data_IF_737840503274
#
_entry.id   IF_737840503274
#
_cell.length_a   1.000
_cell.length_b   1.000
_cell.length_c   1.000
_cell.angle_alpha   90.00
_cell.angle_beta   90.00
_cell.angle_gamma   90.00
#
_symmetry.space_group_name_H-M   'P 1'
#
loop_
_entity.id
_entity.type
_entity.pdbx_description
1 polymer ?
#
# COMPACT_ATOMS: atom_id res chain seq x y z
N UNK A 1 -58.72 0.21 6.12
CA UNK A 1 -57.71 0.08 4.52
C UNK A 1 -56.70 0.47 4.75
N UNK A 2 -55.45 -0.52 5.30
CA UNK A 2 -54.23 -0.37 5.24
C UNK A 2 -53.39 -0.09 3.90
N UNK A 3 -53.17 1.13 3.90
CA UNK A 3 -52.24 1.29 2.51
C UNK A 3 -50.69 0.96 3.03
N UNK A 4 -50.69 -0.40 2.24
CA UNK A 4 -49.06 -0.55 2.16
C UNK A 4 -48.17 0.18 1.08
N UNK A 5 -47.28 0.93 1.82
CA UNK A 5 -46.51 2.01 1.08
C UNK A 5 -45.27 1.05 0.34
N UNK A 6 -45.01 1.33 -0.96
CA UNK A 6 -44.20 0.31 -1.57
C UNK A 6 -42.95 0.90 -1.20
N UNK A 7 -41.41 0.26 -0.97
CA UNK A 7 -40.53 0.60 -0.42
C UNK A 7 -40.06 0.96 -2.17
N UNK A 8 -39.84 1.99 -2.28
CA UNK A 8 -38.81 2.32 -4.19
C UNK A 8 -37.49 1.51 -3.75
N UNK A 9 -37.70 0.55 -4.81
CA UNK A 9 -36.30 0.27 -4.93
C UNK A 9 -35.20 1.32 -5.85
N UNK A 10 -34.26 2.01 -4.83
CA UNK A 10 -33.04 2.63 -5.60
C UNK A 10 -32.66 2.04 -6.71
N UNK A 11 -32.61 2.78 -7.81
CA UNK A 11 -31.89 2.47 -8.95
C UNK A 11 -30.44 1.94 -8.81
N UNK A 12 -30.15 0.60 -9.39
CA UNK A 12 -29.11 -0.15 -9.04
C UNK A 12 -27.80 0.80 -10.00
N UNK A 13 -27.01 1.58 -8.87
CA UNK A 13 -26.09 2.70 -9.40
C UNK A 13 -25.38 2.12 -10.66
N UNK A 14 -25.49 3.37 -11.44
CA UNK A 14 -24.15 3.06 -12.92
C UNK A 14 -23.37 2.75 -12.75
N UNK A 15 -23.21 1.24 -13.60
CA UNK A 15 -22.06 0.75 -14.15
C UNK A 15 -20.97 1.62 -13.91
N UNK A 16 -19.80 1.61 -13.36
CA UNK A 16 -18.22 2.22 -14.02
C UNK A 16 -17.74 2.33 -14.98
N UNK A 17 -17.56 2.90 -15.88
CA UNK A 17 -17.22 2.93 -17.25
C UNK A 17 -15.19 2.75 -17.26
N UNK A 18 -14.57 2.03 -17.02
CA UNK A 18 -13.05 1.44 -16.79
C UNK A 18 -12.70 1.58 -17.64
N UNK A 19 -11.26 1.78 -17.89
CA UNK A 19 -10.02 2.14 -18.88
C UNK A 19 -10.20 0.67 -19.46
N UNK A 20 -9.98 0.73 -21.06
CA UNK A 20 -9.59 -0.42 -21.82
C UNK A 20 -9.01 -1.44 -21.40
N UNK A 21 -9.39 -3.12 -20.98
CA UNK A 21 -8.75 -4.00 -20.62
C UNK A 21 -8.57 -4.26 -18.91
N UNK A 22 -9.10 -2.71 -17.96
CA UNK A 22 -9.26 -3.29 -16.63
C UNK A 22 -10.73 -4.20 -16.49
N UNK A 23 -10.37 -4.74 -15.79
CA UNK A 23 -11.45 -5.53 -15.28
C UNK A 23 -12.43 -4.80 -14.77
N UNK A 24 -13.99 -5.29 -14.68
CA UNK A 24 -15.06 -4.62 -14.51
C UNK A 24 -15.33 -4.11 -13.07
N UNK A 25 -15.39 -3.24 -12.56
CA UNK A 25 -16.01 -2.78 -10.95
C UNK A 25 -17.16 -3.73 -10.40
N UNK A 26 -17.15 -4.39 -9.84
CA UNK A 26 -18.28 -5.11 -9.42
C UNK A 26 -18.83 -4.61 -8.39
N UNK A 27 -19.16 -3.26 -7.39
CA UNK A 27 -19.76 -2.74 -6.90
C UNK A 27 -18.94 -0.90 -7.13
N UNK A 28 -19.78 -0.23 -7.67
CA UNK A 28 -19.45 0.79 -8.00
C UNK A 28 -19.65 1.95 -6.66
N UNK A 29 -20.43 1.60 -5.28
CA UNK A 29 -20.45 2.11 -4.28
C UNK A 29 -19.59 1.42 -3.10
N UNK A 30 -18.36 0.55 -3.69
CA UNK A 30 -17.46 -0.25 -2.77
C UNK A 30 -16.89 -0.86 -3.30
N UNK A 31 -15.21 -0.02 -3.77
CA UNK A 31 -14.26 -0.67 -4.54
C UNK A 31 -13.49 -1.88 -3.74
N UNK A 32 -13.97 -2.12 -2.13
CA UNK A 32 -13.01 -3.33 -1.85
C UNK A 32 -14.22 -4.46 -1.38
N UNK A 33 -15.24 -4.27 -2.19
CA UNK A 33 -16.27 -5.16 -2.14
C UNK A 33 -15.24 -7.08 -2.55
N UNK A 34 -14.79 -6.56 -3.23
CA UNK A 34 -13.74 -7.86 -3.28
C UNK A 34 -12.66 -8.73 -2.54
N UNK A 35 -12.22 -7.25 -1.78
CA UNK A 35 -11.22 -7.34 -1.07
C UNK A 35 -11.69 -7.98 0.81
N UNK A 36 -12.80 -8.41 0.65
CA UNK A 36 -13.41 -8.84 2.02
C UNK A 36 -13.11 -10.05 2.39
N UNK A 37 -13.22 -10.21 3.37
CA UNK A 37 -13.08 -11.76 3.96
C UNK A 37 -13.60 -12.63 3.60
N UNK A 38 -12.45 -14.00 2.70
CA UNK A 38 -13.09 -14.82 1.65
C UNK A 38 -12.89 -15.10 0.48
N UNK A 39 -12.73 -13.81 -0.12
CA UNK A 39 -12.81 -13.59 -1.37
C UNK A 39 -11.49 -13.79 -1.69
N UNK A 40 -10.99 -15.12 -1.59
CA UNK A 40 -9.49 -15.02 -1.95
C UNK A 40 -9.60 -15.43 -3.64
N UNK A 41 -9.16 -14.95 -4.74
CA UNK A 41 -8.83 -15.23 -6.18
C UNK A 41 -8.45 -16.73 -5.80
N UNK A 42 -8.97 -17.42 -7.27
CA UNK A 42 -8.18 -19.15 -7.64
C UNK A 42 -7.15 -18.76 -7.77
N UNK A 43 -6.73 -17.74 -7.94
CA UNK A 43 -5.24 -17.83 -8.18
C UNK A 43 -4.39 -17.77 -7.00
N UNK A 44 -4.37 -17.75 -6.25
CA UNK A 44 -3.80 -17.87 -5.18
C UNK A 44 -4.33 -19.58 -4.17
N UNK A 45 -4.87 -19.89 -5.24
CA UNK A 45 -5.04 -21.25 -4.10
C UNK A 45 -4.14 -22.54 -3.51
N UNK A 46 -2.79 -22.29 -4.40
CA UNK A 46 -1.62 -23.13 -4.13
C UNK A 46 -0.46 -22.36 -2.97
N UNK A 47 -0.84 -21.47 -2.67
CA UNK A 47 0.38 -19.85 -1.92
C UNK A 47 0.21 -20.57 -0.93
N UNK A 48 1.17 -20.63 0.17
CA UNK A 48 1.67 -20.60 1.13
C UNK A 48 0.88 -19.37 2.14
N UNK A 49 0.49 -19.90 3.15
CA UNK A 49 0.21 -18.52 4.48
C UNK A 49 1.48 -17.95 4.48
N UNK A 50 1.80 -16.68 4.72
CA UNK A 50 3.12 -15.98 4.58
C UNK A 50 2.93 -14.79 5.34
N UNK A 51 3.91 -14.26 6.47
CA UNK A 51 4.19 -13.06 5.96
C UNK A 51 6.05 -12.55 5.65
N UNK A 52 5.78 -12.30 4.15
CA UNK A 52 7.38 -11.31 3.82
C UNK A 52 7.89 -10.10 4.19
N UNK A 53 8.65 -10.44 5.38
CA UNK A 53 9.39 -8.97 5.59
C UNK A 53 10.70 -8.38 5.14
N UNK A 54 10.88 -7.53 3.81
CA UNK A 54 12.25 -7.04 3.69
C UNK A 54 12.70 -6.09 4.64
N UNK A 55 13.93 -6.13 4.87
CA UNK A 55 14.78 -5.58 5.46
C UNK A 55 15.75 -4.91 5.10
N UNK A 56 15.42 -3.33 5.05
CA UNK A 56 16.37 -2.59 4.22
C UNK A 56 18.11 -2.95 4.40
N UNK A 57 18.12 -2.28 5.83
CA UNK A 57 19.99 -2.14 6.75
C UNK A 57 20.28 -4.05 6.28
N UNK A 58 19.77 -5.27 6.27
CA UNK A 58 20.17 -5.93 5.97
C UNK A 58 20.15 -7.22 5.11
N UNK A 59 19.42 -6.71 3.97
CA UNK A 59 19.77 -7.14 3.02
C UNK A 59 18.96 -8.35 2.71
N UNK A 60 17.73 -8.74 3.30
CA UNK A 60 17.28 -9.93 3.13
C UNK A 60 15.50 -9.92 3.34
N UNK A 61 15.07 -11.06 3.42
CA UNK A 61 13.78 -11.17 3.68
C UNK A 61 13.36 -12.18 4.83
N UNK A 62 12.92 -11.89 5.75
CA UNK A 62 12.32 -12.79 6.73
C UNK A 62 10.94 -12.95 6.24
N UNK A 63 10.36 -14.39 6.77
CA UNK A 63 9.60 -15.48 6.39
C UNK A 63 8.62 -15.86 7.87
N UNK A 64 7.60 -15.25 8.05
CA UNK A 64 6.87 -15.52 9.26
C UNK A 64 5.90 -16.37 9.07
N UNK A 65 5.92 -17.62 9.81
CA UNK A 65 4.20 -18.33 9.69
C UNK A 65 3.38 -17.44 10.49
N UNK A 66 2.28 -17.03 9.77
CA UNK A 66 1.32 -16.11 11.19
C UNK A 66 0.17 -16.88 11.88
N UNK A 67 0.08 -18.31 11.55
CA UNK A 67 -0.49 -19.11 12.61
C UNK A 67 0.09 -19.75 14.00
N UNK A 68 1.71 -19.30 14.00
CA UNK A 68 2.62 -19.87 14.78
C UNK A 68 3.34 -18.22 15.53
N UNK A 69 3.33 -17.52 14.55
CA UNK A 69 3.93 -16.25 14.94
C UNK A 69 5.38 -16.20 14.99
N UNK A 70 6.19 -17.14 14.46
CA UNK A 70 7.72 -17.12 14.52
C UNK A 70 7.72 -17.28 12.68
N UNK A 71 9.29 -16.70 13.06
CA UNK A 71 10.28 -17.02 11.58
C UNK A 71 10.16 -18.18 11.77
N UNK A 72 10.24 -18.46 10.10
CA UNK A 72 10.43 -19.72 9.81
C UNK A 72 11.63 -19.99 8.76
N UNK A 73 12.03 -19.31 8.41
CA UNK A 73 12.80 -19.19 6.70
C UNK A 73 13.89 -17.35 6.74
N UNK A 74 14.26 -17.28 6.14
CA UNK A 74 14.88 -15.83 5.76
C UNK A 74 15.59 -16.30 4.25
N UNK A 75 16.13 -15.37 3.31
CA UNK A 75 17.31 -15.65 2.45
C UNK A 75 17.55 -13.82 1.94
N UNK A 76 18.38 -13.85 1.47
CA UNK A 76 19.60 -12.71 0.92
C UNK A 76 18.26 -12.32 -0.61
N UNK A 77 18.15 -10.90 -0.50
CA UNK A 77 17.91 -10.17 -1.69
C UNK A 77 18.63 -9.28 -2.41
N UNK A 78 18.74 -8.24 -2.98
CA UNK A 78 19.10 -7.38 -3.84
C UNK A 78 19.23 -6.21 -2.52
N UNK A 79 20.11 -5.23 -2.73
CA UNK A 79 20.62 -4.30 -1.74
C UNK A 79 19.38 -3.43 -1.50
N UNK A 80 19.05 -2.90 -0.33
CA UNK A 80 18.25 -1.87 0.04
C UNK A 80 16.48 -2.46 -0.36
N UNK A 81 16.33 -3.42 0.44
CA UNK A 81 14.96 -3.97 -0.19
C UNK A 81 13.94 -2.99 0.33
N UNK A 82 13.02 -2.72 -0.47
CA UNK A 82 11.69 -1.98 0.22
C UNK A 82 10.52 -2.29 0.05
N UNK A 83 9.82 -3.05 -0.40
CA UNK A 83 8.63 -3.81 -0.51
C UNK A 83 8.68 -5.07 -0.77
N UNK A 84 7.75 -5.90 -0.46
CA UNK A 84 7.22 -6.76 -0.91
C UNK A 84 5.94 -6.76 -1.40
N UNK A 85 6.00 -7.16 -3.12
CA UNK A 85 4.41 -6.59 -4.10
C UNK A 85 4.13 -7.39 -4.53
N UNK A 86 2.75 -8.30 -4.49
CA UNK A 86 2.17 -9.07 -5.21
C UNK A 86 2.15 -8.38 -6.99
N UNK A 87 2.38 -9.52 -7.66
CA UNK A 87 2.10 -9.33 -8.83
C UNK A 87 0.75 -9.24 -10.06
N UNK A 88 0.12 -8.44 -10.62
CA UNK A 88 -0.71 -8.07 -11.36
C UNK A 88 -2.38 -9.48 -10.88
N UNK A 89 -1.37 -10.82 -11.73
CA UNK A 89 -1.84 -11.92 -11.84
C UNK A 89 -1.96 -12.69 -10.39
N UNK A 90 -1.75 -11.95 -9.66
CA UNK A 90 -0.97 -12.93 -8.10
C UNK A 90 -0.36 -14.41 -8.37
N UNK A 91 0.37 -14.42 -8.93
CA UNK A 91 1.41 -15.28 -9.26
C UNK A 91 2.85 -15.34 -8.84
N UNK A 92 3.30 -14.28 -8.55
CA UNK A 92 4.35 -13.67 -8.04
C UNK A 92 4.40 -12.63 -7.35
N UNK A 93 5.62 -13.01 -6.13
CA UNK A 93 5.79 -11.94 -5.05
C UNK A 93 6.85 -11.07 -5.47
N UNK A 94 7.41 -9.56 -5.34
CA UNK A 94 8.62 -8.83 -6.01
C UNK A 94 8.46 -8.32 -5.26
N UNK A 95 10.29 -8.49 -4.21
CA UNK A 95 10.67 -8.25 -4.03
C UNK A 95 11.62 -6.53 -4.73
N UNK A 96 11.10 -5.29 -4.17
CA UNK A 96 11.79 -3.89 -4.55
C UNK A 96 13.64 -3.75 -3.61
N UNK A 97 14.34 -4.03 -4.27
CA UNK A 97 15.60 -3.53 -4.12
C UNK A 97 16.51 -2.50 -4.88
N UNK A 98 15.35 -1.10 -4.09
CA UNK A 98 16.47 0.36 -4.37
C UNK A 98 17.96 0.49 -4.73
N UNK A 99 18.36 -0.06 -3.79
CA UNK A 99 20.33 0.10 -3.97
C UNK A 99 20.31 1.91 -3.46
N UNK A 100 19.41 2.40 -2.64
CA UNK A 100 19.50 3.66 -2.30
C UNK A 100 19.59 4.75 -3.13
N UNK A 101 19.03 4.23 -4.40
CA UNK A 101 18.91 5.19 -5.92
C UNK A 101 20.34 5.54 -6.67
N UNK A 102 21.01 4.13 -6.26
CA UNK A 102 21.73 3.99 -7.73
C UNK A 102 21.69 2.48 -8.73
N UNK A 103 22.68 2.61 -9.38
CA UNK A 103 22.72 1.93 -10.55
C UNK A 103 22.55 0.08 -10.25
N UNK A 104 22.80 0.28 -9.12
CA UNK A 104 22.32 -1.06 -8.58
C UNK A 104 21.14 -1.65 -8.20
N UNK A 105 20.17 -1.29 -8.38
CA UNK A 105 18.46 -1.78 -8.25
C UNK A 105 18.22 -3.26 -8.96
N UNK A 106 17.39 -3.62 -8.10
CA UNK A 106 16.86 -5.00 -8.82
C UNK A 106 15.54 -5.52 -8.21
N UNK A 107 14.59 -5.89 -8.99
CA UNK A 107 13.44 -6.87 -8.57
C UNK A 107 13.80 -8.70 -8.06
N UNK A 108 13.77 -8.67 -7.07
CA UNK A 108 14.01 -10.28 -6.68
C UNK A 108 12.36 -10.99 -6.97
N UNK A 109 12.25 -11.82 -7.33
CA UNK A 109 11.04 -12.59 -7.66
C UNK A 109 10.88 -13.74 -6.47
N UNK A 110 10.02 -14.33 -5.42
CA UNK A 110 9.53 -14.77 -4.66
C UNK A 110 8.51 -15.72 -5.59
N UNK A 111 8.60 -17.17 -5.62
CA UNK A 111 7.05 -18.05 -6.04
C UNK A 111 6.26 -18.56 -4.48
N UNK A 112 4.77 -17.86 -4.59
CA UNK A 112 3.91 -18.02 -3.35
C UNK A 112 3.68 -19.52 -3.14
N UNK A 113 3.97 -20.24 -4.03
CA UNK A 113 3.37 -21.84 -3.58
C UNK A 113 4.71 -22.38 -2.91
N UNK A 114 6.23 -22.12 -3.29
CA UNK A 114 7.35 -22.51 -2.53
C UNK A 114 7.23 -21.65 -1.49
N UNK A 115 7.37 -20.47 -1.67
CA UNK A 115 7.73 -19.79 -0.87
C UNK A 115 9.43 -18.96 -0.74
N UNK A 116 9.83 -19.61 -2.07
CA UNK A 116 11.53 -19.72 -2.52
C UNK A 116 11.51 -17.97 -3.33
N UNK A 117 12.53 -17.69 -3.34
CA UNK A 117 13.51 -16.41 -4.16
C UNK A 117 13.91 -16.63 -5.50
N UNK A 118 13.51 -16.09 -6.62
CA UNK A 118 13.85 -16.67 -7.59
C UNK A 118 15.35 -15.83 -8.24
N UNK A 119 15.72 -15.72 -9.27
CA UNK A 119 16.21 -15.20 -9.77
C UNK A 119 16.25 -13.22 -9.82
N UNK A 120 17.02 -12.08 -9.38
CA UNK A 120 16.72 -11.02 -9.43
C UNK A 120 16.83 -10.66 -11.12
N UNK A 121 16.24 -9.49 -11.41
CA UNK A 121 16.23 -9.04 -12.90
C UNK A 121 16.66 -7.58 -12.27
N UNK A 122 17.59 -7.10 -13.02
CA UNK A 122 18.18 -5.49 -13.00
C UNK A 122 17.05 -4.58 -13.17
N UNK A 123 16.98 -3.28 -12.38
CA UNK A 123 16.05 -2.54 -13.03
C UNK A 123 16.66 -1.70 -11.54
N UNK A 124 16.26 -0.21 -12.32
CA UNK A 124 17.18 1.33 -11.98
C UNK A 124 15.95 1.73 -10.56
N UNK A 125 16.59 1.62 -9.56
CA UNK A 125 15.82 2.21 -8.61
C UNK A 125 14.48 2.55 -8.32
N UNK A 126 14.31 0.79 -7.81
CA UNK A 126 12.99 0.52 -7.55
C UNK A 126 12.54 0.01 -6.13
N UNK A 127 12.21 1.75 -5.78
CA UNK A 127 11.00 1.88 -4.68
C UNK A 127 10.20 0.89 -4.20
N UNK A 128 9.61 1.31 -4.96
CA UNK A 128 7.84 0.45 -4.84
C UNK A 128 7.90 0.37 -6.62
N UNK A 129 6.53 -0.60 -6.44
CA UNK A 129 6.22 -1.46 -7.71
C UNK A 129 4.67 -1.30 -7.41
N UNK A 130 4.08 -1.20 -8.81
CA UNK A 130 2.67 -0.90 -9.05
C UNK A 130 2.76 -1.47 -10.57
N UNK A 131 1.29 -1.79 -10.43
CA UNK A 131 0.21 -2.29 -11.90
C UNK A 131 -0.50 -1.52 -12.70
N UNK A 132 -0.17 -1.03 -13.76
CA UNK A 132 -1.58 -0.62 -14.60
C UNK A 132 -2.77 -1.60 -14.72
N UNK A 133 -4.37 -0.43 -14.41
CA UNK A 133 -5.33 -1.29 -13.95
C UNK A 133 -5.34 -2.26 -15.12
N UNK A 134 -5.11 -1.81 -16.58
CA UNK A 134 -5.24 -3.33 -17.05
C UNK A 134 -4.27 -4.37 -17.22
N UNK A 135 -3.47 -4.61 -16.02
CA UNK A 135 -2.46 -5.33 -16.11
C UNK A 135 -1.31 -5.45 -17.13
N UNK A 136 -1.53 -4.39 -18.06
CA UNK A 136 -0.51 -4.43 -19.09
C UNK A 136 1.31 -3.88 -19.06
N UNK A 137 1.42 -3.32 -18.11
CA UNK A 137 2.81 -2.92 -17.49
C UNK A 137 2.75 -2.94 -15.58
N UNK A 138 3.75 -3.67 -15.63
CA UNK A 138 4.40 -3.51 -14.03
C UNK A 138 4.72 -1.54 -13.93
N UNK A 139 4.78 -1.11 -13.01
CA UNK A 139 5.28 0.35 -12.91
C UNK A 139 5.59 0.59 -12.01
N UNK A 140 7.71 0.50 -12.51
CA UNK A 140 8.29 0.74 -11.11
C UNK A 140 8.23 2.60 -10.89
N UNK A 141 8.46 2.53 -9.49
CA UNK A 141 8.64 3.83 -8.87
C UNK A 141 9.71 4.31 -8.69
N UNK A 142 10.65 4.83 -9.01
CA UNK A 142 12.35 5.07 -9.25
C UNK A 142 12.46 6.55 -8.81
N UNK A 143 12.09 6.50 -7.37
CA UNK A 143 12.18 7.81 -6.04
C UNK A 143 13.11 8.85 -6.10
N UNK A 144 14.28 8.23 -6.43
CA UNK A 144 15.27 8.86 -6.40
C UNK A 144 15.57 9.84 -8.34
N UNK A 145 15.30 9.40 -9.00
CA UNK A 145 15.52 9.95 -10.25
C UNK A 145 14.25 10.53 -10.82
N UNK A 146 13.22 10.57 -9.73
CA UNK A 146 12.26 11.37 -10.23
C UNK A 146 11.24 10.49 -11.01
N UNK A 147 11.10 9.06 -11.79
CA UNK A 147 10.24 8.66 -12.99
C UNK A 147 9.82 7.44 -12.63
N UNK A 148 8.50 7.21 -13.55
CA UNK A 148 7.87 5.78 -13.14
C UNK A 148 8.56 5.38 -14.85
N UNK A 149 8.54 3.81 -14.56
CA UNK A 149 9.48 3.00 -15.25
C UNK A 149 8.27 2.35 -15.71
N UNK A 150 7.62 1.78 -17.26
CA UNK A 150 6.53 0.99 -17.22
C UNK A 150 7.20 0.12 -18.08
N UNK A 151 7.15 -1.14 -17.47
CA UNK A 151 7.68 -2.15 -17.82
C UNK A 151 6.64 -3.29 -18.19
N UNK A 152 6.94 -4.57 -18.89
CA UNK A 152 6.20 -5.59 -19.18
C UNK A 152 6.09 -6.35 -18.26
N UNK A 153 5.10 -6.62 -17.77
CA UNK A 153 4.96 -7.52 -16.37
C UNK A 153 5.13 -8.63 -16.02
N UNK A 154 5.34 -9.40 -17.05
CA UNK A 154 6.04 -10.77 -16.87
C UNK A 154 7.67 -11.00 -17.16
N UNK A 155 8.02 -9.89 -18.32
CA UNK A 155 9.85 -9.92 -18.67
C UNK A 155 10.22 -9.17 -17.59
N UNK A 156 9.60 -8.35 -17.29
CA UNK A 156 10.08 -6.39 -16.55
C UNK A 156 10.80 -5.96 -17.77
N UNK A 157 10.71 -5.89 -18.80
CA UNK A 157 11.74 -5.67 -20.24
C UNK A 157 11.02 -3.82 -20.10
N UNK A 158 11.70 -3.14 -20.03
CA UNK A 158 11.16 -1.63 -20.36
C UNK A 158 10.42 -1.49 -21.62
N UNK A 159 9.10 -0.38 -21.03
CA UNK A 159 8.46 -0.26 -22.26
C UNK A 159 8.56 0.90 -22.97
N UNK A 160 8.34 2.01 -21.56
CA UNK A 160 8.70 3.39 -21.71
C UNK A 160 8.61 4.04 -20.64
N UNK A 161 9.10 5.32 -20.34
CA UNK A 161 9.25 6.37 -19.09
C UNK A 161 8.85 7.12 -18.65
N UNK A 162 8.32 7.85 -18.47
CA UNK A 162 7.56 9.09 -17.56
C UNK A 162 8.04 9.75 -16.55
N UNK A 163 9.06 10.81 -16.64
CA UNK A 163 9.55 11.78 -16.11
C UNK A 163 8.51 12.69 -14.73
N UNK A 164 8.46 12.49 -13.89
CA UNK A 164 7.84 13.54 -13.48
C UNK A 164 8.82 14.50 -11.99
N UNK A 165 9.12 15.60 -12.84
CA UNK A 165 10.45 16.65 -12.46
C UNK A 165 10.22 17.29 -11.07
N UNK A 166 8.76 17.35 -10.80
CA UNK A 166 8.20 18.31 -10.11
C UNK A 166 7.80 17.53 -8.25
N UNK A 167 7.99 15.99 -8.51
CA UNK A 167 7.69 15.22 -7.44
C UNK A 167 9.02 14.75 -6.65
N UNK A 168 10.04 15.36 -6.43
CA UNK A 168 11.10 15.02 -5.24
C UNK A 168 10.19 13.87 -4.42
N UNK A 169 11.00 12.84 -4.22
CA UNK A 169 10.21 11.60 -3.73
C UNK A 169 9.59 10.76 -4.23
N UNK A 170 8.88 10.59 -5.27
CA UNK A 170 7.62 10.53 -5.63
C UNK A 170 7.82 8.31 -5.11
N UNK A 171 7.02 8.41 -4.57
CA UNK A 171 6.98 7.41 -3.73
C UNK A 171 5.51 6.17 -3.44
N UNK A 172 4.64 6.37 -3.32
CA UNK A 172 3.22 5.60 -3.18
C UNK A 172 1.98 6.51 -3.76
N UNK A 173 1.36 5.23 -4.69
CA UNK A 173 0.04 5.49 -5.28
C UNK A 173 -1.13 4.78 -4.76
N UNK A 174 -2.15 5.52 -5.61
CA UNK A 174 -3.61 5.13 -5.40
C UNK A 174 -4.36 5.35 -6.68
N UNK A 175 -5.16 4.45 -7.30
CA UNK A 175 -5.60 4.61 -8.39
C UNK A 175 -7.21 5.05 -8.69
N UNK A 176 -7.65 5.90 -9.52
CA UNK A 176 -9.16 5.89 -9.65
C UNK A 176 -9.51 5.12 -9.88
N UNK A 177 -11.00 4.97 -9.10
CA UNK A 177 -12.24 3.70 -9.26
C UNK A 177 -12.21 2.90 -10.97
N UNK A 178 -12.11 3.68 -11.92
CA UNK A 178 -12.34 3.73 -13.30
C UNK A 178 -10.75 3.21 -13.78
N UNK A 179 -9.73 3.80 -13.00
CA UNK A 179 -8.57 3.17 -13.78
C UNK A 179 -7.66 4.62 -14.50
N UNK A 180 -8.76 5.78 -14.53
CA UNK A 180 -7.83 6.40 -15.87
C UNK A 180 -6.88 7.05 -15.19
N UNK A 181 -7.01 7.63 -13.67
CA UNK A 181 -5.61 8.03 -13.10
C UNK A 181 -5.78 8.06 -12.01
N UNK A 182 -4.08 7.85 -11.63
CA UNK A 182 -3.43 7.42 -10.36
C UNK A 182 -3.02 9.03 -9.59
N UNK A 183 -2.85 9.24 -7.79
CA UNK A 183 -2.36 9.92 -7.34
C UNK A 183 -1.17 9.67 -6.66
N UNK A 184 0.21 9.93 -7.69
CA UNK A 184 1.58 10.10 -6.45
C UNK A 184 1.81 10.79 -5.32
N UNK A 185 2.30 10.47 -4.14
CA UNK A 185 2.89 10.95 -3.34
C UNK A 185 4.26 11.25 -3.55
N UNK A 186 4.45 13.02 -3.17
CA UNK A 186 5.54 13.41 -3.60
C UNK A 186 6.64 13.82 -2.08
N UNK A 187 7.19 12.95 -1.71
CA UNK A 187 7.73 12.76 -0.51
C UNK A 187 8.73 13.81 0.32
N UNK A 188 9.45 14.04 -0.83
CA UNK A 188 10.71 15.98 -0.29
C UNK A 188 10.09 17.02 -0.85
N UNK A 189 9.02 16.76 -1.55
CA UNK A 189 8.30 18.35 -2.16
C UNK A 189 6.81 18.47 -1.67
N UNK A 190 6.67 17.92 -0.57
CA UNK A 190 5.37 18.18 -0.06
C UNK A 190 4.06 18.41 -0.59
N UNK A 191 4.01 17.51 -1.59
CA UNK A 191 2.93 17.40 -2.86
C UNK A 191 2.39 16.21 -3.27
N UNK A 192 1.38 16.10 -4.08
CA UNK A 192 0.87 15.21 -4.61
C UNK A 192 1.32 15.35 -6.93
N UNK A 193 1.28 14.34 -6.80
CA UNK A 193 1.46 14.48 -8.74
C UNK A 193 -0.10 13.63 -9.00
N UNK A 194 -0.96 13.94 -9.80
CA UNK A 194 -2.30 13.10 -10.32
C UNK A 194 -1.54 12.89 -12.12
N UNK A 195 -1.81 11.51 -12.36
CA UNK A 195 -0.84 10.88 -13.48
C UNK A 195 -1.87 10.48 -14.47
N UNK A 196 -2.06 10.55 -15.71
CA UNK A 196 -3.33 9.91 -16.60
C UNK A 196 -2.41 8.64 -16.95
N UNK A 197 -3.11 7.39 -16.50
CA UNK A 197 -2.48 6.14 -17.01
C UNK A 197 -2.14 5.66 -18.16
N UNK A 198 -3.43 5.67 -19.00
CA UNK A 198 -3.82 5.58 -20.87
C UNK A 198 -2.41 6.01 -21.51
N UNK A 199 -2.54 7.73 -21.13
CA UNK A 199 -1.72 8.62 -21.78
C UNK A 199 -0.29 8.72 -21.18
N UNK A 200 0.24 8.23 -20.31
CA UNK A 200 1.73 8.26 -19.43
C UNK A 200 1.60 9.88 -19.33
N UNK A 201 0.69 10.80 -19.01
CA UNK A 201 1.27 11.68 -18.75
C UNK A 201 0.58 12.79 -17.27
N UNK A 202 1.70 13.38 -16.94
CA UNK A 202 1.28 14.41 -15.71
C UNK A 202 0.09 15.23 -15.91
N UNK A 203 -0.80 15.00 -15.22
CA UNK A 203 -2.30 15.91 -15.14
C UNK A 203 -1.83 17.13 -14.38
N UNK A 204 -1.30 17.35 -13.09
CA UNK A 204 -1.00 18.25 -12.71
C UNK A 204 -0.05 17.55 -10.98
N UNK A 205 0.03 19.42 -10.17
CA UNK A 205 0.78 18.98 -9.00
C UNK A 205 -0.36 19.50 -8.06
N UNK A 206 -0.45 19.03 -6.92
CA UNK A 206 -0.73 19.60 -6.12
C UNK A 206 -0.28 19.83 -4.60
N UNK A 207 0.17 21.14 -4.13
CA UNK A 207 0.57 21.35 -3.21
C UNK A 207 0.34 21.20 -1.49
N UNK A 208 0.42 20.75 -0.41
CA UNK A 208 -0.29 20.26 -0.02
C UNK A 208 -0.47 21.43 1.28
N UNK A 209 -1.01 21.96 2.19
CA UNK A 209 -1.17 23.05 2.61
C UNK A 209 -0.50 23.22 3.99
N UNK A 210 -0.02 22.27 4.59
CA UNK A 210 0.59 21.87 5.91
C UNK A 210 2.19 21.75 5.65
N UNK A 211 2.99 21.41 4.23
CA UNK A 211 3.93 21.58 4.15
C UNK A 211 4.86 20.38 4.16
N UNK A 212 3.94 19.58 4.37
CA UNK A 212 4.42 17.90 5.03
C UNK A 212 5.14 16.96 4.03
N UNK A 213 5.49 15.66 4.35
CA UNK A 213 5.79 14.59 3.52
C UNK A 213 5.19 13.61 3.81
N UNK A 214 4.24 13.54 2.54
CA UNK A 214 3.49 13.08 2.04
C UNK A 214 4.10 11.08 2.17
N UNK A 215 3.17 10.33 2.26
CA UNK A 215 3.24 9.04 2.29
C UNK A 215 2.46 7.99 1.53
N UNK A 216 2.11 7.57 2.20
CA UNK A 216 1.00 6.36 1.93
C UNK A 216 -0.53 6.83 1.80
N UNK A 217 -0.70 6.43 0.35
CA UNK A 217 -2.14 7.23 0.21
C UNK A 217 -3.34 5.53 -0.66
N UNK A 218 -4.82 6.16 0.03
CA UNK A 218 -5.63 5.26 -0.07
C UNK A 218 -6.84 5.91 -0.55
N UNK A 219 -7.39 5.42 -1.91
CA UNK A 219 -9.11 6.15 -1.94
C UNK A 219 -10.03 5.19 -1.13
N UNK A 220 -11.24 6.14 -1.17
CA UNK A 220 -12.10 5.59 -0.14
C UNK A 220 -13.24 4.48 -0.95
N UNK A 221 -14.19 4.08 -0.34
CA UNK A 221 -14.15 2.46 -0.90
C UNK A 221 -15.54 2.92 -2.03
N UNK A 222 -16.22 4.05 -2.16
CA UNK A 222 -16.70 5.12 -3.14
C UNK A 222 -15.82 5.44 -4.40
N UNK A 223 -14.64 5.45 -3.96
CA UNK A 223 -13.58 5.78 -4.84
C UNK A 223 -13.62 7.42 -5.15
N UNK A 224 -14.00 8.34 -4.84
CA UNK A 224 -13.95 9.93 -4.69
C UNK A 224 -12.83 10.67 -4.01
N UNK A 225 -12.85 10.01 -2.74
CA UNK A 225 -11.59 10.67 -1.83
C UNK A 225 -10.46 10.12 -1.74
N UNK A 226 -9.48 10.14 -1.75
CA UNK A 226 -7.92 9.91 -1.71
C UNK A 226 -7.70 10.33 -0.16
N UNK A 227 -6.91 9.44 0.91
CA UNK A 227 -6.65 9.68 1.92
C UNK A 227 -5.01 9.35 2.25
N UNK A 228 -4.49 10.80 2.36
CA UNK A 228 -3.03 10.59 2.32
C UNK A 228 -2.36 11.10 3.62
N UNK A 229 -1.39 9.96 3.77
CA UNK A 229 -0.69 9.96 5.32
C UNK A 229 0.64 10.87 5.27
N UNK A 230 0.56 11.61 6.45
CA UNK A 230 1.63 12.51 6.58
C UNK A 230 2.11 12.66 7.23
N UNK A 231 4.00 12.06 7.19
CA UNK A 231 4.55 12.03 8.25
C UNK A 231 4.94 13.73 8.88
N UNK A 232 5.35 14.64 8.41
CA UNK A 232 5.86 15.79 9.52
C UNK A 232 4.44 16.96 9.60
N UNK A 233 3.30 17.07 8.59
CA UNK A 233 2.11 17.14 9.35
C UNK A 233 1.14 16.22 10.59
N UNK A 234 1.57 15.05 10.86
CA UNK A 234 1.21 14.44 11.77
C UNK A 234 -0.41 13.67 11.56
N UNK A 235 -0.49 13.42 10.63
CA UNK A 235 -2.03 13.03 9.88
C UNK A 235 -2.44 12.98 8.79
N UNK A 236 -3.71 12.53 8.64
CA UNK A 236 -4.13 12.23 7.16
C UNK A 236 -4.92 13.52 6.66
N UNK A 237 -4.19 13.54 4.94
CA UNK A 237 -4.68 14.67 4.18
C UNK A 237 -6.21 13.84 3.57
N UNK A 238 -7.18 14.55 3.52
CA UNK A 238 -8.45 14.08 2.53
C UNK A 238 -8.36 15.23 0.96
N UNK A 239 -8.33 14.17 0.19
CA UNK A 239 -8.10 14.85 -1.25
C UNK A 239 -9.15 14.37 -2.08
N UNK A 240 -10.19 15.12 -2.77
CA UNK A 240 -11.25 15.18 -3.62
C UNK A 240 -10.49 15.03 -4.73
N UNK A 241 -11.11 13.14 -5.16
CA UNK A 241 -9.93 12.74 -6.31
C UNK A 241 -10.59 13.33 -7.94
N UNK A 242 -11.65 14.13 -8.11
CA UNK A 242 -12.18 14.80 -9.15
C UNK A 242 -12.04 16.05 -9.26
N UNK A 243 -11.70 17.17 -8.37
CA UNK A 243 -11.41 18.36 -8.48
C UNK A 243 -9.69 18.63 -8.21
N UNK A 244 -9.12 17.12 -7.29
CA UNK A 244 -8.01 17.04 -7.03
C UNK A 244 -7.65 18.51 -6.28
N UNK A 245 -7.86 18.60 -5.14
CA UNK A 245 -7.82 19.58 -3.76
C UNK A 245 -8.17 18.52 -2.86
N UNK A 246 -7.35 19.32 -1.88
CA UNK A 246 -7.73 19.14 -0.48
C UNK A 246 -8.07 19.62 -0.07
N UNK A 247 -9.48 18.91 0.40
CA UNK A 247 -11.45 19.42 1.28
C UNK A 247 -11.30 19.56 2.37
N UNK A 248 -9.76 18.54 3.09
CA UNK A 248 -9.79 18.40 5.07
C UNK A 248 -8.43 17.47 5.59
N UNK A 249 -8.09 17.71 6.58
CA UNK A 249 -7.24 17.37 7.62
C UNK A 249 -7.75 16.51 8.95
N UNK A 250 -7.08 15.53 8.69
CA UNK A 250 -7.37 14.60 10.13
C UNK A 250 -6.43 14.32 10.80
N UNK A 251 -6.38 14.65 12.07
CA UNK A 251 -5.08 14.79 12.97
C UNK A 251 -5.22 13.68 13.47
N UNK A 252 -3.92 12.55 13.74
CA UNK A 252 -3.43 10.98 14.28
C UNK A 252 -2.44 10.99 15.18
N UNK A 253 -1.28 10.70 14.84
CA UNK A 253 -0.45 10.36 15.28
C UNK A 253 0.88 11.13 14.57
N UNK A 254 2.33 11.07 15.49
CA UNK A 254 3.57 11.73 15.49
C UNK A 254 3.79 10.30 14.25
N UNK A 255 4.59 11.04 12.98
CA UNK A 255 5.29 10.26 11.78
C UNK A 255 4.21 9.28 11.30
N UNK A 256 3.07 9.84 11.00
CA UNK A 256 1.68 9.12 10.06
C UNK A 256 2.48 8.54 8.88
N UNK A 257 2.39 7.20 8.64
CA UNK A 257 3.00 6.80 7.44
C UNK A 257 1.67 6.04 6.64
N UNK A 258 1.48 4.72 6.90
CA UNK A 258 0.80 3.43 6.35
C UNK A 258 -0.56 4.00 6.48
N UNK A 259 -1.57 3.44 5.35
CA UNK A 259 -2.74 3.50 5.57
C UNK A 259 -3.43 1.69 5.00
N UNK A 260 -4.22 1.20 5.70
CA UNK A 260 -4.57 -0.10 5.10
C UNK A 260 -6.45 -0.12 5.62
N UNK A 261 -7.23 -0.63 4.71
CA UNK A 261 -8.31 -0.81 4.53
C UNK A 261 -8.80 -2.00 5.58
N UNK A 262 -10.15 -1.62 6.05
CA UNK A 262 -10.25 -3.03 6.97
C UNK A 262 -10.80 -3.90 6.08
N UNK A 263 -11.03 -5.25 6.41
CA UNK A 263 -11.79 -6.18 4.96
C UNK A 263 -13.19 -5.99 5.02
N UNK A 264 -14.06 -5.21 5.60
CA UNK A 264 -15.31 -5.01 5.73
C UNK A 264 -15.56 -3.71 4.97
N UNK A 265 -14.19 -2.73 4.39
CA UNK A 265 -14.25 -1.46 3.84
C UNK A 265 -14.86 -0.31 4.55
N UNK A 266 -14.81 -0.83 6.28
CA UNK A 266 -15.56 0.30 7.26
C UNK A 266 -14.48 1.18 7.63
N UNK A 267 -13.59 0.61 8.13
CA UNK A 267 -12.10 1.70 8.63
C UNK A 267 -10.81 1.29 7.94
N UNK A 268 -10.32 3.01 8.15
CA UNK A 268 -9.11 2.72 8.00
C UNK A 268 -7.97 2.59 8.94
N UNK A 269 -7.15 1.99 8.99
CA UNK A 269 -5.73 1.86 10.30
C UNK A 269 -4.90 2.86 9.39
N UNK A 270 -4.33 3.62 10.40
CA UNK A 270 -3.27 4.40 10.09
C UNK A 270 -2.17 4.45 10.92
N UNK A 271 -0.98 3.44 10.60
CA UNK A 271 0.61 3.63 11.14
C UNK A 271 0.84 4.84 11.51
N UNK A 272 1.75 5.47 12.55
CA UNK A 272 2.24 6.47 12.65
C UNK A 272 3.33 5.82 13.46
N UNK A 273 4.13 6.09 12.85
CA UNK A 273 5.46 5.67 13.41
C UNK A 273 5.85 6.19 14.65
N UNK A 274 5.77 7.13 15.28
CA UNK A 274 6.27 7.83 16.21
C UNK A 274 7.32 8.84 16.09
N UNK A 275 8.12 9.06 14.64
CA UNK A 275 9.00 9.93 14.67
C UNK A 275 8.79 10.36 12.95
N UNK A 276 9.09 12.29 13.12
CA UNK A 276 8.42 12.86 11.71
C UNK A 276 9.75 12.27 11.02
N UNK A 277 10.94 11.52 11.45
CA UNK A 277 12.22 11.77 10.87
C UNK A 277 12.20 10.69 9.85
N UNK A 278 13.06 10.31 9.28
CA UNK A 278 13.33 9.50 7.73
C UNK A 278 14.22 8.52 8.38
N UNK A 279 15.22 8.89 9.28
CA UNK A 279 15.90 8.39 10.47
C UNK A 279 15.24 8.02 11.93
N UNK A 280 14.44 7.71 12.55
CA UNK A 280 13.58 7.94 14.00
C UNK A 280 14.51 7.37 14.46
N UNK A 281 14.37 6.92 16.26
CA UNK A 281 14.62 6.27 17.23
C UNK A 281 14.56 5.03 16.78
N UNK A 282 15.22 3.80 17.87
CA UNK A 282 13.69 2.94 18.32
C UNK A 282 12.64 3.55 19.56
N UNK A 283 11.83 2.75 19.47
CA UNK A 283 10.97 2.88 21.00
C UNK A 283 10.33 4.25 20.65
N UNK A 284 10.30 4.79 19.73
CA UNK A 284 9.39 6.35 19.40
C UNK A 284 7.98 6.11 20.30
N UNK A 285 7.05 7.11 20.08
CA UNK A 285 5.83 7.39 20.39
C UNK A 285 5.14 6.43 19.19
N UNK A 286 5.33 5.65 18.62
CA UNK A 286 4.41 4.84 17.81
C UNK A 286 3.33 4.63 17.98
N UNK A 287 2.29 4.69 17.37
CA UNK A 287 0.27 4.00 17.37
C UNK A 287 0.06 3.78 16.17
N UNK A 288 -1.49 2.83 16.05
CA UNK A 288 -2.02 3.15 14.79
C UNK A 288 -3.53 3.41 15.48
N UNK A 289 -4.07 4.90 14.82
CA UNK A 289 -5.14 5.16 14.72
C UNK A 289 -6.15 4.20 13.92
N UNK A 290 -7.28 4.76 14.60
CA UNK A 290 -8.37 3.79 13.47
C UNK A 290 -9.81 4.49 13.05
N UNK A 291 -9.09 5.36 11.63
CA UNK A 291 -10.75 6.33 11.07
C UNK A 291 -11.64 5.55 10.52
N UNK A 292 -12.83 5.69 10.42
CA UNK A 292 -13.92 5.54 9.65
C UNK A 292 -13.70 6.03 8.46
N UNK A 293 -14.21 5.34 7.80
CA UNK A 293 -13.88 6.13 6.20
C UNK A 293 -15.38 7.06 5.94
N UNK A 294 -16.66 6.24 6.48
CA UNK A 294 -17.82 7.33 6.02
C UNK A 294 -17.83 8.62 6.41
N UNK A 295 -17.51 8.71 7.99
CA UNK A 295 -17.47 9.81 9.09
C UNK A 295 -16.07 10.51 8.99
N UNK A 296 -15.01 9.92 8.50
CA UNK A 296 -13.89 10.61 8.37
C UNK A 296 -13.43 11.08 9.70
N UNK A 297 -13.70 9.95 10.79
CA UNK A 297 -13.24 10.73 12.40
C UNK A 297 -12.35 9.02 12.86
N UNK A 298 -11.12 9.41 13.87
CA UNK A 298 -10.96 8.49 14.47
C UNK A 298 -11.46 8.44 15.84
N UNK A 299 -12.14 7.00 15.06
CA UNK A 299 -12.58 5.89 16.31
C UNK A 299 -11.56 5.65 17.56
N UNK A 300 -10.54 5.27 17.73
CA UNK A 300 -9.45 4.70 18.42
C UNK A 300 -8.34 5.11 18.10
N UNK A 301 -7.28 5.17 18.94
CA UNK A 301 -6.15 4.75 18.93
C UNK A 301 -5.47 4.20 19.32
N UNK A 302 -4.75 2.85 19.10
CA UNK A 302 -4.06 2.42 20.08
C UNK A 302 -2.19 2.29 19.74
N UNK A 303 -1.56 2.70 21.15
CA UNK A 303 -0.67 3.21 21.57
C UNK A 303 0.78 1.86 21.39
N UNK A 304 1.64 1.82 21.02
CA UNK A 304 2.56 0.67 20.71
C UNK A 304 3.36 0.25 22.13
N UNK A 305 3.19 -0.83 22.30
CA UNK A 305 3.50 -1.34 23.88
C UNK A 305 4.95 -0.60 24.00
N UNK A 306 5.31 -0.04 25.15
CA UNK A 306 6.94 0.38 25.54
C UNK A 306 7.31 1.58 24.50
N UNK A 307 6.15 1.98 23.40
CA UNK A 307 6.88 2.35 22.66
C UNK A 307 7.11 1.63 21.02
N UNK A 308 7.25 2.29 20.05
CA UNK A 308 7.42 1.33 18.98
C UNK A 308 7.44 2.37 17.22
N UNK A 309 7.77 1.86 16.35
CA UNK A 309 7.24 2.44 15.13
C UNK A 309 6.91 1.88 13.76
N UNK A 310 5.35 1.70 14.03
CA UNK A 310 5.11 0.65 13.01
C UNK A 310 4.64 1.43 12.15
N UNK A 311 4.76 1.19 10.39
CA UNK A 311 5.67 1.60 9.50
C UNK A 311 4.17 0.74 8.50
N UNK A 312 5.30 0.31 7.43
CA UNK A 312 4.40 -0.49 6.35
C UNK A 312 3.71 -1.70 6.51
N UNK A 313 2.82 -2.70 5.98
CA UNK A 313 2.18 -3.92 6.38
C UNK A 313 1.17 -3.94 5.27
N UNK A 314 0.33 -4.74 6.17
CA UNK A 314 -1.18 -5.60 5.18
C UNK A 314 -2.56 -5.97 6.71
N UNK A 315 -3.37 -5.83 6.47
CA UNK A 315 -4.29 -6.77 7.01
C UNK A 315 -4.08 -8.35 6.53
N UNK A 316 -4.34 -9.16 7.33
CA UNK A 316 -4.39 -10.78 7.43
C UNK A 316 -5.99 -10.77 5.69
N UNK A 317 -5.77 -11.90 5.49
CA UNK A 317 -7.33 -12.23 4.66
C UNK A 317 -8.27 -12.62 5.50
N UNK A 318 -8.61 -12.87 6.32
CA UNK A 318 -9.73 -12.90 7.45
C UNK A 318 -9.88 -11.75 7.94
N UNK A 319 -9.41 -10.78 7.86
CA UNK A 319 -9.00 -9.25 8.51
C UNK A 319 -9.02 -8.73 10.26
N UNK A 320 -8.66 -10.09 10.73
CA UNK A 320 -8.14 -9.99 12.66
C UNK A 320 -7.04 -9.75 13.00
N UNK A 321 -5.89 -9.80 12.06
CA UNK A 321 -4.64 -9.41 12.23
C UNK A 321 -4.14 -8.18 11.11
N UNK A 322 -3.91 -6.92 11.90
CA UNK A 322 -2.76 -5.53 11.01
C UNK A 322 -1.54 -6.36 11.74
N UNK A 323 -0.56 -6.47 10.17
CA UNK A 323 0.47 -6.68 10.38
C UNK A 323 1.52 -5.18 9.68
N UNK A 324 2.22 -5.26 11.02
CA UNK A 324 3.04 -4.06 10.78
C UNK A 324 4.24 -4.17 10.50
N UNK A 325 5.47 -3.46 9.80
CA UNK A 325 6.87 -3.21 10.63
C UNK A 325 6.78 -2.36 11.49
N UNK A 326 7.67 -2.93 12.23
CA UNK A 326 8.25 -1.87 13.25
C UNK A 326 9.92 -1.15 12.82
N UNK A 327 9.98 -0.29 11.96
CA UNK A 327 11.04 0.08 11.15
C UNK A 327 12.01 0.04 12.11
N UNK A 328 12.35 1.11 13.11
CA UNK A 328 13.33 1.22 13.74
C UNK A 328 13.58 0.28 15.22
N UNK A 329 12.72 -0.82 15.27
CA UNK A 329 12.53 -1.41 16.50
C UNK A 329 13.11 -2.99 16.08
N UNK A 330 13.31 -2.71 14.58
CA UNK A 330 13.55 -4.36 14.13
C UNK A 330 12.62 -5.36 14.19
N UNK A 331 11.53 -5.27 14.20
CA UNK A 331 10.33 -5.98 14.57
C UNK A 331 9.37 -5.79 13.59
N UNK A 332 8.44 -7.19 13.85
CA UNK A 332 7.20 -6.96 13.01
C UNK A 332 6.16 -7.14 14.32
N UNK A 333 5.08 -6.08 14.40
CA UNK A 333 3.68 -5.76 15.03
C UNK A 333 2.88 -6.73 14.39
N UNK A 334 2.06 -8.17 15.02
CA UNK A 334 0.86 -8.31 14.98
C UNK A 334 -0.04 -7.94 15.84
N UNK A 335 -1.28 -6.91 15.55
CA UNK A 335 -2.11 -6.27 16.12
C UNK A 335 -3.71 -7.05 15.40
N UNK A 336 -4.69 -7.32 16.73
CA UNK A 336 -5.45 -7.42 16.98
C UNK A 336 -6.19 -6.86 16.24
N UNK A 337 -7.22 -6.70 15.42
CA UNK A 337 -7.94 -5.20 14.91
C UNK A 337 -9.32 -5.58 15.85
N UNK A 338 -9.64 -6.18 16.47
CA UNK A 338 -10.56 -6.00 17.48
C UNK A 338 -10.35 -5.29 18.72
N UNK A 339 -9.08 -5.34 19.05
CA UNK A 339 -8.76 -5.32 20.76
C UNK A 339 -7.49 -3.93 20.10
N UNK A 340 -6.32 -4.12 19.47
CA UNK A 340 -5.46 -3.32 19.85
C UNK A 340 -4.47 -4.13 20.32
N UNK A 341 -4.50 -5.44 20.96
CA UNK A 341 -3.07 -6.10 21.41
C UNK A 341 -2.06 -6.02 20.62
N UNK A 342 -1.37 -5.91 20.73
CA UNK A 342 0.03 -6.21 19.92
C UNK A 342 1.22 -7.38 20.38
N UNK A 343 1.45 -8.12 19.49
CA UNK A 343 2.49 -8.84 19.30
C UNK A 343 3.73 -8.53 18.51
N UNK A 344 5.19 -8.71 19.23
CA UNK A 344 6.16 -7.90 18.62
C UNK A 344 6.88 -9.80 18.04
N UNK A 345 7.32 -9.74 16.98
CA UNK A 345 8.48 -10.31 16.36
C UNK A 345 9.75 -10.09 15.73
N UNK A 346 10.94 -10.55 16.70
CA UNK A 346 11.93 -10.38 15.64
C UNK A 346 12.30 -10.45 14.34
N UNK A 347 13.07 -9.49 13.75
CA UNK A 347 12.96 -9.87 12.18
C UNK A 347 14.81 -9.22 11.95
N UNK A 348 14.74 -9.07 10.85
CA UNK A 348 16.05 -8.69 10.40
C UNK A 348 16.38 -6.55 10.21
N UNK A 349 17.34 -6.22 10.11
CA UNK A 349 17.29 -4.60 10.80
C UNK A 349 16.35 -3.87 9.42
N UNK A 350 15.88 -2.65 9.93
CA UNK A 350 15.03 -1.79 9.13
C UNK A 350 14.02 -2.27 8.43
N UNK A 351 13.07 -3.71 9.38
CA UNK A 351 11.90 -3.72 8.31
C UNK A 351 11.03 -2.30 7.36
N UNK A 352 10.45 -3.08 6.54
CA UNK A 352 10.19 -1.97 5.75
C UNK A 352 8.41 -2.66 5.01
N UNK A 353 8.10 -2.52 3.59
CA UNK A 353 6.85 -3.06 3.38
C UNK A 353 6.47 -4.86 3.35
N UNK A 354 6.01 -4.49 4.25
CA UNK A 354 6.15 -6.49 4.12
C UNK A 354 4.77 -6.67 3.82
N UNK A 355 4.46 -7.93 3.09
CA UNK A 355 3.22 -8.44 2.55
C UNK A 355 2.80 -9.34 3.70
N UNK A 356 1.64 -9.47 3.72
CA UNK A 356 0.78 -10.58 4.08
C UNK A 356 0.22 -11.63 2.82
N UNK A 357 0.61 -12.87 2.84
CA UNK A 357 0.28 -13.95 1.83
C UNK A 357 -0.38 -14.92 1.88
N UNK A 358 -1.74 -15.43 1.09
CA UNK A 358 -2.09 -14.39 0.08
C UNK A 358 -3.46 -13.70 0.86
N UNK A 359 -3.86 -13.11 -0.08
CA UNK A 359 -4.72 -11.62 0.10
C UNK A 359 -5.69 -11.81 -1.04
N UNK A 360 -7.05 -11.71 -0.19
CA UNK A 360 -8.25 -11.82 -0.74
C UNK A 360 -8.26 -10.41 -1.75
N UNK A 361 -8.23 -10.69 -3.45
CA UNK A 361 -9.15 -9.52 -4.60
C UNK A 361 -8.96 -10.48 -5.63
N UNK A 362 -9.15 -9.64 -6.82
CA UNK A 362 -9.27 -10.44 -8.12
C UNK A 362 -7.85 -10.57 -8.64
N UNK A 363 -7.16 -9.26 -8.12
CA UNK A 363 -6.50 -8.78 -8.94
C UNK A 363 -5.44 -7.46 -8.03
N UNK A 364 -3.71 -7.39 -8.35
CA UNK A 364 -2.74 -6.65 -7.39
C UNK A 364 -2.55 -5.11 -8.12
N UNK A 365 -2.90 -4.64 -7.87
CA UNK A 365 -2.56 -2.62 -8.10
C UNK A 365 -0.65 -2.62 -7.69
N UNK A 366 -0.59 -3.61 -6.90
CA UNK A 366 0.70 -3.14 -6.81
C UNK A 366 1.15 -2.88 -5.00
N UNK A 367 2.17 -2.27 -4.85
CA UNK A 367 2.68 -1.67 -2.99
C UNK A 367 2.35 -2.93 -2.15
N UNK A 368 2.12 -3.12 -1.39
CA UNK A 368 2.44 -4.23 -0.22
C UNK A 368 0.73 -3.95 0.42
N UNK A 369 -0.46 -3.93 -0.43
CA UNK A 369 -1.83 -4.68 -0.84
C UNK A 369 -2.89 -3.58 -1.17
N UNK A 370 -2.34 -3.24 -2.61
CA UNK A 370 -3.23 -2.34 -2.84
C UNK A 370 -4.24 -3.26 -4.07
N UNK A 371 -4.92 -4.51 -3.56
CA UNK A 371 -5.93 -5.30 -4.35
C UNK A 371 -7.06 -4.95 -4.53
N UNK A 372 -7.51 -5.28 -6.12
CA UNK A 372 -9.27 -5.04 -6.29
C UNK A 372 -9.61 -6.31 -5.94
#
# INVERSE_FOLDING_TARGET
>A
MLSLGAAAVEPAGRAIETVPGMPPVPDPANLYSETRAGKLSRAVAGALPRVYVPNVKSNDVYVIDPATLKVIDKFRVGTHPQHVVPSWDLKTLWVTNNAMGTDGGSLTPIDPATGKPGKPVAVDDPYNMYFSPDGRSAIIVAEALKRLDFRDPQTMALQSSLAVPQCAGINHADFSIDGRFAIFTCEFQGSLAKIDMANKKVLGYLKLSRGGMPQDIRVSPDGKIFFVADMKAAGVFVIDGASFAEIDFIKTGIGTHGLYPSRDGTKLYVANRGSDKIGGPPHGKGSVSVLDFATRKVLTTWPMPGGGSPDMGNVSADGKTLWLSGRYDNVVYAIDTATGKVTSIAVGKEPHGLTVWPQPGRYSLGHTGNMR
#
